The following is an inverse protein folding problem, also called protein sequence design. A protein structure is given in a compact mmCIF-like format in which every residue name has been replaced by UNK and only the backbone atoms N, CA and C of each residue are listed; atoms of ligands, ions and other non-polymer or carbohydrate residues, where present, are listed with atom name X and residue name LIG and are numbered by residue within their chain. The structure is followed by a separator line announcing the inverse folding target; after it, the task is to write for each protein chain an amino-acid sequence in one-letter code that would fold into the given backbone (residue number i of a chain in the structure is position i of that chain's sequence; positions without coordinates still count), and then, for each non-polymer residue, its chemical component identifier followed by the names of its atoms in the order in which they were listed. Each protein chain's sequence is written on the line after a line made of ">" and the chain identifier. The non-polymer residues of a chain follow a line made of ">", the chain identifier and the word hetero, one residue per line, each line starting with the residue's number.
data_IF_803554461843
#
_entry.id   IF_803554461843
#
_cell.length_a   1.000
_cell.length_b   1.000
_cell.length_c   1.000
_cell.angle_alpha   90.00
_cell.angle_beta   90.00
_cell.angle_gamma   90.00
#
_symmetry.space_group_name_H-M   'P 1'
#
loop_
_entity.id
_entity.type
_entity.pdbx_description
1 polymer ?
#
# COMPACT_ATOMS: atom_id res chain seq x y z
N UNK A 1 -18.83 34.19 14.41
CA UNK A 1 -18.29 32.77 14.46
C UNK A 1 -16.83 32.32 14.21
N UNK A 2 -15.82 31.61 14.69
CA UNK A 2 -14.37 31.48 14.53
C UNK A 2 -14.02 30.31 14.56
N UNK A 3 -13.35 29.72 13.82
CA UNK A 3 -12.87 28.32 13.37
C UNK A 3 -11.35 28.18 13.28
N UNK A 4 -10.79 26.75 13.57
CA UNK A 4 -9.40 26.85 13.35
C UNK A 4 -8.60 26.54 12.61
N UNK A 5 -9.80 26.45 11.38
CA UNK A 5 -9.03 25.55 9.86
C UNK A 5 -9.98 25.88 8.99
N UNK A 6 -9.63 25.63 7.58
CA UNK A 6 -10.64 26.09 6.40
C UNK A 6 -11.36 24.92 6.54
N UNK A 7 -10.80 23.45 6.62
CA UNK A 7 -11.53 22.29 6.61
C UNK A 7 -12.51 21.99 7.36
N UNK A 8 -13.10 22.58 8.67
CA UNK A 8 -13.46 22.77 9.81
C UNK A 8 -14.65 23.72 9.39
N UNK A 9 -14.26 25.14 9.21
CA UNK A 9 -15.75 25.59 7.97
C UNK A 9 -16.42 25.13 6.95
N UNK A 10 -15.63 24.39 6.27
CA UNK A 10 -16.15 23.52 5.35
C UNK A 10 -17.48 22.09 5.42
N UNK A 11 -16.75 21.87 6.99
CA UNK A 11 -17.36 20.62 7.14
C UNK A 11 -18.54 21.27 7.92
N UNK A 12 -18.80 22.12 8.28
CA UNK A 12 -19.86 23.06 9.56
C UNK A 12 -21.04 23.11 8.04
N UNK A 13 -20.61 24.10 6.76
CA UNK A 13 -21.32 24.51 6.30
C UNK A 13 -21.79 23.01 5.43
N UNK A 14 -20.96 22.21 5.06
CA UNK A 14 -21.50 20.81 3.90
C UNK A 14 -22.51 20.49 5.40
N UNK A 15 -22.59 19.81 6.29
CA UNK A 15 -23.37 19.61 7.25
C UNK A 15 -24.43 20.02 7.61
N UNK A 16 -24.81 21.24 7.64
CA UNK A 16 -26.16 22.10 7.55
C UNK A 16 -26.41 22.24 6.29
N UNK A 17 -26.48 22.13 4.97
CA UNK A 17 -27.01 22.16 3.86
C UNK A 17 -27.20 20.35 3.77
N UNK A 18 -26.51 19.84 3.76
CA UNK A 18 -26.57 18.22 3.43
C UNK A 18 -27.86 17.56 4.30
N UNK A 19 -27.50 17.91 5.71
CA UNK A 19 -29.39 17.89 7.06
C UNK A 19 -30.33 18.39 6.63
N UNK A 20 -30.34 19.82 5.46
CA UNK A 20 -31.58 20.48 4.92
C UNK A 20 -31.34 19.79 3.41
N UNK A 21 -31.36 19.41 2.59
CA UNK A 21 -31.32 18.50 1.48
C UNK A 21 -31.09 19.62 0.57
N UNK A 22 -30.12 21.02 1.28
CA UNK A 22 -30.18 21.99 -0.10
C UNK A 22 -28.60 21.93 -0.39
N UNK A 23 -28.21 22.77 -1.86
CA UNK A 23 -27.16 22.34 -2.85
C UNK A 23 -26.59 24.06 -2.81
N UNK A 24 -25.35 23.85 -2.45
CA UNK A 24 -24.26 25.61 -2.73
C UNK A 24 -23.24 25.18 -3.33
N UNK A 25 -22.60 26.23 -4.77
CA UNK A 25 -21.74 25.47 -4.95
C UNK A 25 -20.27 26.77 -4.95
N UNK A 26 -19.26 26.13 -4.59
CA UNK A 26 -17.96 27.19 -3.83
C UNK A 26 -17.41 28.17 -4.99
N UNK A 27 -16.85 29.18 -4.92
CA UNK A 27 -16.49 30.21 -6.12
C UNK A 27 -15.04 29.67 -6.34
N UNK A 28 -14.51 30.20 -6.99
CA UNK A 28 -12.75 30.18 -6.85
C UNK A 28 -11.99 29.89 -5.73
N UNK A 29 -11.54 28.54 -5.85
CA UNK A 29 -10.58 28.49 -5.08
C UNK A 29 -8.99 29.22 -4.28
N UNK A 30 -9.08 29.53 -3.33
CA UNK A 30 -8.22 30.68 -2.57
C UNK A 30 -8.12 30.05 -1.39
N UNK A 31 -6.51 30.54 -0.95
CA UNK A 31 -6.34 30.01 0.37
C UNK A 31 -6.65 30.55 1.32
N UNK A 32 -7.22 32.06 1.58
CA UNK A 32 -7.76 33.25 2.34
C UNK A 32 -9.05 33.29 2.89
N UNK A 33 -9.99 32.56 1.60
CA UNK A 33 -11.12 33.14 1.38
C UNK A 33 -11.75 31.63 0.97
N UNK A 34 -13.21 31.72 1.50
CA UNK A 34 -14.01 30.53 1.26
C UNK A 34 -15.55 31.70 0.76
N UNK A 35 -15.76 31.44 -0.49
CA UNK A 35 -17.14 31.88 -1.03
C UNK A 35 -17.88 30.29 -1.50
N UNK A 36 -19.39 30.74 -1.32
CA UNK A 36 -20.42 29.52 -1.61
C UNK A 36 -21.49 30.71 -2.20
N UNK A 37 -22.32 29.89 -3.06
CA UNK A 37 -23.37 30.68 -3.43
C UNK A 37 -24.36 29.35 -3.48
N UNK A 38 -25.78 29.89 -3.61
CA UNK A 38 -26.70 28.69 -3.82
C UNK A 38 -26.82 27.88 -5.44
N UNK A 39 -27.07 27.17 -5.97
CA UNK A 39 -26.90 26.48 -7.03
C UNK A 39 -27.59 27.30 -7.78
N UNK A 40 -28.99 27.56 -6.93
CA UNK A 40 -30.00 28.60 -8.62
C UNK A 40 -29.47 29.72 -7.80
N UNK A 41 -29.48 30.07 -9.28
CA UNK A 41 -28.64 31.70 -9.66
C UNK A 41 -30.31 32.42 -8.98
N UNK A 42 -31.60 32.44 -9.26
CA UNK A 42 -32.02 32.97 -8.44
C UNK A 42 -32.35 32.96 -7.04
N UNK A 43 -31.73 32.04 -6.31
CA UNK A 43 -31.81 32.21 -4.95
C UNK A 43 -30.02 33.55 -4.53
N UNK A 44 -30.86 34.30 -4.08
CA UNK A 44 -29.60 35.59 -3.04
C UNK A 44 -28.93 34.61 -2.10
N UNK A 45 -28.89 33.31 -1.51
CA UNK A 45 -28.05 33.14 -0.41
C UNK A 45 -27.08 32.34 -0.41
N UNK A 46 -26.11 33.72 0.42
CA UNK A 46 -24.61 33.87 -0.19
C UNK A 46 -24.02 33.64 1.32
N UNK A 47 -22.55 33.00 1.30
CA UNK A 47 -21.72 32.59 1.98
C UNK A 47 -20.28 33.04 1.92
N UNK A 48 -19.57 33.27 2.95
CA UNK A 48 -18.00 34.21 3.10
C UNK A 48 -17.68 33.86 4.53
N UNK A 49 -16.50 33.13 4.34
CA UNK A 49 -15.32 33.05 5.21
C UNK A 49 -13.87 33.67 5.27
N UNK A 50 -13.16 34.27 5.90
CA UNK A 50 -11.96 34.99 5.42
C UNK A 50 -11.16 34.34 7.07
N UNK A 51 -9.64 34.16 6.50
CA UNK A 51 -8.74 33.77 7.96
C UNK A 51 -8.58 35.23 8.15
N UNK A 52 -8.44 35.16 9.29
CA UNK A 52 -7.43 36.62 10.28
C UNK A 52 -6.55 36.19 10.19
N UNK A 53 -5.01 37.23 9.79
CA UNK A 53 -3.85 36.72 9.92
C UNK A 53 -3.43 37.29 11.09
N UNK A 54 -3.73 37.61 12.27
CA UNK A 54 -2.70 37.88 13.05
C UNK A 54 -3.45 37.22 14.00
N UNK A 55 -4.44 36.17 14.11
CA UNK A 55 -4.41 35.13 14.68
C UNK A 55 -4.63 33.41 13.68
N UNK A 56 -4.65 33.62 12.88
CA UNK A 56 -4.48 32.66 12.22
C UNK A 56 -5.63 31.60 12.14
N UNK A 57 -7.43 32.33 12.58
CA UNK A 57 -8.65 31.85 12.77
C UNK A 57 -9.13 31.91 11.83
N UNK A 58 -10.23 31.18 10.95
CA UNK A 58 -11.09 31.49 10.08
C UNK A 58 -12.13 31.88 10.49
N UNK A 59 -12.80 33.04 10.10
CA UNK A 59 -14.10 34.08 10.72
C UNK A 59 -15.59 33.93 9.26
N UNK A 60 -16.49 33.43 9.93
CA UNK A 60 -17.95 33.96 8.91
C UNK A 60 -18.08 35.62 8.63
N UNK A 61 -18.12 35.92 7.84
CA UNK A 61 -17.98 37.59 7.52
C UNK A 61 -19.56 37.90 7.63
N UNK A 62 -19.91 36.66 6.04
CA UNK A 62 -21.36 36.79 5.98
C UNK A 62 -22.13 35.26 5.60
N UNK A 63 -23.09 35.28 6.31
CA UNK A 63 -24.01 33.78 6.19
C UNK A 63 -25.72 34.52 6.15
N UNK A 64 -25.74 33.94 4.60
CA UNK A 64 -27.44 34.06 4.79
C UNK A 64 -28.08 33.37 5.75
N UNK A 65 -29.40 33.84 6.10
CA UNK A 65 -30.45 33.63 7.03
C UNK A 65 -31.02 31.82 6.11
N UNK A 66 -32.10 32.24 5.30
CA UNK A 66 -32.69 31.38 5.01
C UNK A 66 -32.20 31.11 3.05
N UNK A 67 -32.30 29.65 2.76
CA UNK A 67 -32.71 29.77 0.95
C UNK A 67 -34.15 30.29 0.83
N UNK A 68 -34.00 31.55 -0.10
CA UNK A 68 -35.45 31.29 -0.89
C UNK A 68 -35.95 29.83 -1.77
N UNK A 69 -35.10 29.20 -2.07
CA UNK A 69 -35.28 28.50 -3.54
C UNK A 69 -35.71 26.55 -2.71
N UNK A 70 -36.32 26.30 -3.14
CA UNK A 70 -36.44 25.24 -2.68
C UNK A 70 -35.34 24.00 -3.89
N UNK A 71 -35.52 23.09 -2.68
CA UNK A 71 -34.29 22.32 -3.48
C UNK A 71 -34.51 21.82 -4.64
N UNK A 72 -33.63 22.27 -5.96
CA UNK A 72 -33.49 21.90 -7.26
C UNK A 72 -33.42 20.24 -7.85
N UNK A 73 -32.55 19.68 -6.85
CA UNK A 73 -31.82 18.65 -7.45
C UNK A 73 -32.27 17.18 -6.51
N UNK A 74 -32.96 16.78 -6.93
CA UNK A 74 -33.03 15.17 -6.31
C UNK A 74 -32.07 14.34 -6.95
N UNK A 75 -30.54 14.73 -6.29
CA UNK A 75 -29.51 13.62 -6.51
C UNK A 75 -29.18 12.57 -5.24
N UNK A 76 -28.89 11.33 -6.05
CA UNK A 76 -28.29 10.38 -4.83
C UNK A 76 -26.98 10.39 -4.52
N UNK A 77 -26.38 11.52 -5.09
CA UNK A 77 -24.66 11.96 -4.98
C UNK A 77 -24.89 13.60 -4.45
N UNK A 78 -25.25 13.88 -3.08
CA UNK A 78 -24.90 14.73 -2.85
C UNK A 78 -23.43 15.99 -3.36
N UNK A 79 -23.92 16.90 -4.00
CA UNK A 79 -22.66 17.21 -4.63
C UNK A 79 -21.14 17.83 -3.27
N UNK A 80 -22.10 18.17 -2.16
CA UNK A 80 -21.18 19.06 -0.71
C UNK A 80 -21.44 17.71 0.22
N UNK A 81 -21.07 16.47 -0.67
CA UNK A 81 -20.78 15.32 0.49
C UNK A 81 -19.26 15.00 -0.32
N UNK A 82 -18.71 15.73 0.35
CA UNK A 82 -17.37 15.38 -0.33
C UNK A 82 -16.28 15.02 0.44
N UNK A 83 -14.78 14.39 0.02
CA UNK A 83 -14.15 13.48 0.46
C UNK A 83 -13.17 13.76 2.03
N UNK A 84 -13.53 15.10 2.52
CA UNK A 84 -13.41 15.97 4.00
C UNK A 84 -14.53 15.69 4.77
N UNK A 85 -15.52 16.08 4.06
CA UNK A 85 -16.59 15.08 5.51
C UNK A 85 -16.85 13.85 5.68
N UNK A 86 -16.75 13.32 4.51
CA UNK A 86 -16.59 11.96 4.68
C UNK A 86 -16.18 11.18 5.40
N UNK A 87 -14.33 11.65 4.98
CA UNK A 87 -12.82 11.19 5.73
C UNK A 87 -13.57 11.48 7.69
N UNK A 88 -13.93 13.01 8.06
CA UNK A 88 -14.47 12.82 9.23
C UNK A 88 -14.99 12.13 9.86
N UNK A 89 -16.68 11.48 8.88
CA UNK A 89 -17.56 10.71 9.59
C UNK A 89 -16.96 9.12 9.54
N UNK A 90 -16.04 9.02 8.72
CA UNK A 90 -15.67 7.57 9.01
C UNK A 90 -14.39 7.07 9.68
N UNK A 91 -13.51 8.23 10.64
CA UNK A 91 -12.40 8.42 11.16
C UNK A 91 -12.12 7.36 12.00
N UNK A 92 -13.08 7.26 13.04
CA UNK A 92 -13.14 5.94 13.89
C UNK A 92 -13.18 4.56 13.38
N UNK A 93 -14.29 4.54 12.26
CA UNK A 93 -14.25 3.07 11.47
C UNK A 93 -12.74 2.86 10.76
N UNK A 94 -12.22 3.73 10.17
CA UNK A 94 -10.52 3.42 9.86
C UNK A 94 -9.67 3.42 10.43
N UNK A 95 -9.91 4.29 11.64
CA UNK A 95 -8.72 3.84 12.67
C UNK A 95 -9.21 2.47 13.67
N UNK A 96 -10.25 1.80 13.53
CA UNK A 96 -10.26 0.42 14.23
C UNK A 96 -9.43 -0.50 12.95
N UNK A 97 -10.09 -0.14 12.07
CA UNK A 97 -9.96 -1.04 10.78
C UNK A 97 -9.19 -0.45 9.56
N UNK A 98 -7.79 0.06 9.41
CA UNK A 98 -7.60 0.31 8.24
C UNK A 98 -7.63 -0.37 7.04
N UNK A 99 -7.89 -1.62 6.84
CA UNK A 99 -8.49 -2.65 5.72
C UNK A 99 -9.75 -2.54 5.09
N UNK A 100 -10.90 -1.98 5.79
CA UNK A 100 -12.13 -1.67 6.02
C UNK A 100 -12.64 -1.68 4.63
N UNK A 101 -12.92 -2.09 3.82
CA UNK A 101 -13.66 -2.30 2.55
C UNK A 101 -14.60 -1.30 1.91
N UNK A 102 -14.34 -0.46 0.55
CA UNK A 102 -15.38 0.79 0.46
C UNK A 102 -16.53 0.29 0.22
N UNK A 103 -17.15 -0.97 -0.18
CA UNK A 103 -18.73 -1.13 -0.16
C UNK A 103 -19.58 -1.04 1.32
N UNK A 104 -18.22 -1.20 2.67
CA UNK A 104 -18.66 -0.86 3.60
C UNK A 104 -18.80 0.40 4.39
N UNK A 105 -18.25 1.21 3.79
CA UNK A 105 -18.27 2.77 3.76
C UNK A 105 -19.30 3.69 3.46
N UNK A 106 -19.24 2.74 2.14
CA UNK A 106 -20.73 3.87 1.26
C UNK A 106 -22.13 3.16 1.79
N UNK A 107 -21.94 1.89 2.33
CA UNK A 107 -23.19 1.65 3.11
C UNK A 107 -23.51 2.45 4.54
N UNK A 108 -21.88 2.67 5.36
CA UNK A 108 -22.30 3.38 6.58
C UNK A 108 -22.73 4.78 6.07
N UNK A 109 -22.20 5.54 5.10
CA UNK A 109 -22.70 7.02 4.67
C UNK A 109 -23.81 6.75 4.34
N UNK A 110 -24.10 6.00 3.99
CA UNK A 110 -25.90 5.89 3.32
C UNK A 110 -26.88 5.56 4.11
N UNK A 111 -26.27 5.19 5.07
CA UNK A 111 -27.39 4.76 6.35
C UNK A 111 -27.40 6.16 7.32
N UNK A 112 -25.54 6.94 7.24
CA UNK A 112 -25.94 8.06 8.26
C UNK A 112 -26.80 9.37 7.68
N UNK A 113 -26.24 9.59 6.03
CA UNK A 113 -26.76 10.47 5.45
C UNK A 113 -27.82 10.36 4.51
N UNK A 114 -28.30 9.10 4.29
CA UNK A 114 -29.18 9.11 3.39
C UNK A 114 -29.20 9.45 2.17
N UNK A 115 -27.83 9.24 1.54
CA UNK A 115 -27.21 10.01 0.21
C UNK A 115 -26.26 8.63 -0.11
N UNK A 116 -25.90 7.98 -1.48
CA UNK A 116 -25.40 6.97 -1.74
C UNK A 116 -24.07 7.81 -2.90
N UNK A 117 -23.10 7.55 -1.81
CA UNK A 117 -21.56 8.61 -2.20
C UNK A 117 -20.98 7.33 -3.68
N UNK A 118 -19.89 7.94 -4.39
CA UNK A 118 -19.33 7.19 -5.25
C UNK A 118 -18.26 6.20 -4.78
N UNK A 119 -17.91 5.33 -5.19
CA UNK A 119 -17.04 4.77 -4.96
C UNK A 119 -15.60 5.09 -4.93
N UNK A 120 -15.11 6.10 -5.79
CA UNK A 120 -14.03 7.34 -5.66
C UNK A 120 -13.93 8.13 -4.84
N UNK A 121 -15.41 8.63 -3.97
CA UNK A 121 -15.01 9.55 -3.52
C UNK A 121 -14.45 9.34 -1.76
N UNK A 122 -15.77 7.97 -1.71
CA UNK A 122 -15.43 6.52 -0.29
C UNK A 122 -13.76 6.38 -0.65
N UNK A 123 -13.08 6.05 -1.28
CA UNK A 123 -11.73 5.56 -1.34
C UNK A 123 -10.84 6.61 -1.29
N UNK A 124 -11.25 8.00 -2.01
CA UNK A 124 -10.60 9.29 -1.50
C UNK A 124 -10.64 9.36 0.01
N UNK A 125 -11.64 9.40 0.62
CA UNK A 125 -12.16 9.80 2.15
C UNK A 125 -11.55 8.84 2.85
N UNK A 126 -11.28 7.25 2.75
CA UNK A 126 -10.53 6.37 3.49
C UNK A 126 -8.94 6.88 3.40
N UNK A 127 -8.81 7.95 1.99
CA UNK A 127 -6.70 7.62 1.98
C UNK A 127 -6.51 8.40 3.35
N UNK A 128 -7.26 9.87 3.25
CA UNK A 128 -6.99 10.76 4.22
C UNK A 128 -6.56 10.52 5.89
N UNK A 129 -7.23 9.82 6.92
CA UNK A 129 -6.85 9.62 7.82
C UNK A 129 -5.73 8.66 8.13
N UNK A 130 -5.66 7.63 7.24
CA UNK A 130 -5.06 6.42 6.75
C UNK A 130 -3.51 7.24 6.30
N UNK A 131 -3.80 8.42 5.56
CA UNK A 131 -2.61 9.22 5.39
C UNK A 131 -1.91 9.64 6.56
N UNK A 132 -3.16 10.43 6.98
CA UNK A 132 -2.57 10.76 8.56
C UNK A 132 -2.39 10.38 9.83
N UNK A 133 -2.83 8.92 10.14
CA UNK A 133 -2.08 7.94 10.74
C UNK A 133 -0.32 7.24 10.59
N UNK A 134 -0.63 7.18 9.01
CA UNK A 134 0.82 6.17 8.80
C UNK A 134 1.94 7.28 8.22
N UNK A 135 1.55 8.55 7.11
CA UNK A 135 1.85 9.03 6.80
C UNK A 135 1.93 8.91 5.45
N UNK A 136 1.91 9.87 4.28
CA UNK A 136 1.54 9.46 2.69
C UNK A 136 3.32 8.88 2.68
N UNK A 137 2.85 8.47 0.91
CA UNK A 137 3.19 8.36 -0.26
C UNK A 137 5.25 8.75 -0.18
N UNK A 138 4.67 10.20 -0.05
CA UNK A 138 6.14 11.43 -0.50
C UNK A 138 6.94 11.50 0.98
N UNK A 139 6.31 11.40 2.04
CA UNK A 139 6.63 11.09 3.46
C UNK A 139 7.71 9.95 3.57
N UNK A 140 6.85 8.79 3.19
CA UNK A 140 7.88 7.26 3.16
C UNK A 140 9.02 7.69 1.94
N UNK A 141 9.10 8.51 1.04
CA UNK A 141 10.80 8.66 0.36
C UNK A 141 11.27 9.02 1.15
N UNK A 142 11.15 10.61 1.67
CA UNK A 142 11.44 11.46 2.85
C UNK A 142 11.84 10.53 3.54
N UNK A 143 11.54 9.37 4.19
CA UNK A 143 11.94 9.02 5.38
C UNK A 143 12.60 7.56 5.07
N UNK A 144 12.83 7.19 3.84
CA UNK A 144 13.68 5.96 3.31
C UNK A 144 14.99 5.78 3.86
N UNK A 145 16.09 7.22 3.49
CA UNK A 145 17.37 7.30 3.69
C UNK A 145 17.21 7.09 5.19
N UNK A 146 17.01 8.03 6.26
CA UNK A 146 17.00 7.98 7.85
C UNK A 146 16.16 6.73 7.87
N UNK A 147 15.61 5.65 7.93
CA UNK A 147 15.49 4.39 7.93
C UNK A 147 16.39 3.50 7.59
N UNK A 148 16.75 3.57 6.54
CA UNK A 148 18.06 2.55 6.46
C UNK A 148 18.94 2.00 6.74
N UNK A 149 19.43 3.97 7.21
CA UNK A 149 20.96 4.05 8.09
C UNK A 149 20.17 4.02 9.48
N UNK A 150 19.30 4.08 10.03
CA UNK A 150 19.34 3.37 11.06
C UNK A 150 19.03 2.11 11.20
N UNK A 151 18.73 1.02 10.33
CA UNK A 151 18.43 -0.24 9.98
C UNK A 151 19.81 -0.63 10.04
N UNK A 152 20.77 -0.18 9.36
CA UNK A 152 22.68 -0.43 8.90
C UNK A 152 23.47 -0.63 10.26
N UNK A 153 22.81 0.36 11.16
CA UNK A 153 23.50 1.01 12.47
C UNK A 153 23.05 -0.07 13.69
N UNK A 154 21.58 -0.33 13.84
CA UNK A 154 21.29 -1.34 14.94
C UNK A 154 20.87 -2.61 14.79
N UNK A 155 20.64 -3.36 13.34
CA UNK A 155 20.65 -4.58 13.32
C UNK A 155 22.12 -4.82 12.44
N UNK A 156 22.65 -5.29 13.26
CA UNK A 156 24.25 -6.22 12.57
C UNK A 156 23.81 -6.88 12.20
N UNK A 157 24.46 -6.70 10.93
CA UNK A 157 24.38 -7.71 9.76
C UNK A 157 23.05 -7.48 8.72
N UNK A 158 22.44 -6.52 8.64
CA UNK A 158 21.26 -5.62 8.04
C UNK A 158 22.57 -5.42 6.93
N UNK A 159 21.69 -5.78 5.91
CA UNK A 159 22.38 -5.67 4.29
C UNK A 159 21.11 -4.42 3.95
N UNK A 160 21.56 -3.39 3.19
CA UNK A 160 21.38 -2.69 2.12
C UNK A 160 22.02 -2.07 1.00
N UNK A 161 21.16 -2.10 -0.04
CA UNK A 161 22.18 -1.71 -1.51
C UNK A 161 20.60 -0.82 -2.03
N UNK A 162 20.88 0.45 -2.10
CA UNK A 162 20.12 1.41 -3.23
C UNK A 162 20.76 2.14 -4.51
N UNK A 163 20.07 2.21 -5.23
CA UNK A 163 20.25 3.06 -6.72
C UNK A 163 19.53 3.79 -6.07
N UNK A 164 20.46 5.18 -6.79
CA UNK A 164 19.68 6.65 -6.73
C UNK A 164 20.04 6.64 -8.79
N UNK A 165 19.80 8.10 -9.10
CA UNK A 165 19.55 8.80 -10.19
C UNK A 165 20.09 10.27 -9.41
N UNK A 166 20.93 11.34 -10.04
CA UNK A 166 20.94 12.52 -10.47
C UNK A 166 19.54 12.76 -10.58
N UNK A 167 19.16 14.17 -10.16
CA UNK A 167 18.27 14.99 -10.41
C UNK A 167 18.43 15.97 -11.27
N UNK A 168 18.22 16.64 -12.26
CA UNK A 168 18.38 17.76 -12.70
C UNK A 168 17.11 18.77 -13.23
N UNK A 169 17.29 19.98 -12.89
CA UNK A 169 16.12 21.28 -12.63
C UNK A 169 15.66 21.40 -14.50
N UNK A 170 15.08 22.35 -14.46
CA UNK A 170 14.55 22.81 -16.28
C UNK A 170 15.55 23.19 -16.71
N UNK A 171 16.73 23.81 -16.17
CA UNK A 171 17.65 24.51 -16.61
C UNK A 171 18.99 23.76 -17.21
N UNK A 172 18.88 22.50 -17.05
CA UNK A 172 19.92 20.70 -16.84
C UNK A 172 20.81 21.21 -15.94
N UNK A 173 20.73 21.85 -14.79
CA UNK A 173 21.51 21.62 -13.85
C UNK A 173 21.53 20.60 -12.78
N UNK A 174 22.48 20.04 -11.96
CA UNK A 174 22.37 18.74 -11.17
C UNK A 174 21.84 19.75 -9.90
N UNK A 175 20.68 19.12 -8.79
CA UNK A 175 20.51 19.73 -7.83
C UNK A 175 20.92 18.53 -6.76
N UNK A 176 21.85 19.08 -6.03
CA UNK A 176 22.52 18.24 -5.32
C UNK A 176 21.93 17.49 -3.60
N UNK A 177 21.19 18.42 -3.28
CA UNK A 177 20.49 17.95 -1.71
C UNK A 177 19.14 16.96 -2.70
N UNK A 178 18.98 16.14 -3.35
CA UNK A 178 18.01 15.69 -4.25
C UNK A 178 18.45 14.83 -5.11
N UNK A 179 17.99 13.36 -5.04
CA UNK A 179 18.27 12.29 -5.84
C UNK A 179 17.10 11.37 -5.78
N UNK A 180 16.97 11.16 -7.38
CA UNK A 180 15.62 10.43 -7.72
C UNK A 180 16.01 8.99 -7.67
N UNK A 181 15.00 8.08 -6.98
CA UNK A 181 14.93 6.79 -6.46
C UNK A 181 15.14 6.26 -7.74
N UNK A 182 15.52 4.62 -7.96
CA UNK A 182 15.64 3.74 -8.59
C UNK A 182 15.44 2.78 -8.44
N UNK A 183 15.77 2.40 -7.28
CA UNK A 183 15.60 0.65 -6.81
C UNK A 183 16.02 0.45 -5.55
N UNK A 184 15.88 -0.24 -4.80
CA UNK A 184 17.00 -0.79 -3.26
C UNK A 184 16.47 -2.04 -2.92
N UNK A 185 17.43 -2.89 -2.81
CA UNK A 185 17.57 -4.30 -2.46
C UNK A 185 17.77 -4.40 -1.02
N UNK A 186 17.20 -4.91 0.25
CA UNK A 186 17.98 -4.91 1.66
C UNK A 186 17.51 -6.48 2.31
N UNK A 187 18.39 -6.90 2.93
CA UNK A 187 18.00 -8.00 3.66
C UNK A 187 18.59 -8.08 5.30
N UNK A 188 17.80 -8.81 5.91
CA UNK A 188 18.39 -9.01 7.67
C UNK A 188 19.01 -10.28 7.67
N UNK A 189 20.33 -10.10 8.57
CA UNK A 189 21.23 -11.22 8.88
C UNK A 189 20.31 -12.50 8.99
N UNK A 190 19.86 -13.15 10.49
CA UNK A 190 18.80 -14.28 9.94
C UNK A 190 18.17 -14.39 8.64
N UNK A 191 18.00 -13.83 7.22
CA UNK A 191 17.47 -14.48 6.25
C UNK A 191 18.83 -14.86 5.34
N UNK A 192 19.74 -14.31 5.78
CA UNK A 192 21.21 -14.69 5.03
C UNK A 192 21.38 -16.11 5.69
N UNK A 193 21.80 -15.80 7.12
CA UNK A 193 22.05 -17.71 7.22
C UNK A 193 21.44 -18.47 7.60
N UNK A 194 19.76 -18.03 7.21
CA UNK A 194 19.05 -19.26 7.00
C UNK A 194 18.55 -20.02 5.43
N UNK A 195 19.15 -18.90 5.16
CA UNK A 195 19.58 -19.18 3.51
C UNK A 195 19.47 -20.52 2.92
N UNK A 196 21.33 -21.14 3.58
CA UNK A 196 21.82 -22.20 3.39
C UNK A 196 20.60 -23.80 3.58
N UNK A 197 20.07 -22.89 4.84
CA UNK A 197 19.07 -24.20 4.98
C UNK A 197 17.71 -24.38 4.70
N UNK A 198 17.32 -23.57 3.50
CA UNK A 198 16.61 -23.30 2.69
C UNK A 198 16.44 -24.21 1.64
N UNK A 199 15.43 -24.69 1.58
CA UNK A 199 15.28 -25.76 0.26
C UNK A 199 15.91 -25.52 -1.10
N UNK A 200 16.87 -25.96 -1.65
CA UNK A 200 17.30 -25.34 -3.08
C UNK A 200 16.38 -25.35 -3.75
N UNK A 201 16.24 -24.08 -4.89
CA UNK A 201 15.21 -24.24 -5.78
C UNK A 201 16.15 -24.55 -6.84
N UNK A 202 15.98 -25.86 -7.31
CA UNK A 202 16.08 -26.59 -8.24
C UNK A 202 15.50 -26.41 -9.37
N UNK A 203 15.92 -25.11 -10.53
CA UNK A 203 15.42 -24.45 -11.83
C UNK A 203 15.41 -26.37 -12.59
N UNK A 204 14.50 -27.35 -13.19
CA UNK A 204 14.58 -28.43 -13.68
C UNK A 204 14.07 -27.57 -15.21
N UNK A 205 15.23 -27.33 -16.05
CA UNK A 205 14.15 -26.97 -17.83
C UNK A 205 14.07 -28.45 -18.32
N UNK A 206 12.52 -28.94 -18.49
CA UNK A 206 12.86 -30.06 -19.06
C UNK A 206 12.41 -29.67 -20.92
N UNK A 207 13.02 -29.65 -21.75
CA UNK A 207 13.42 -29.71 -22.82
C UNK A 207 12.77 -30.87 -23.62
N UNK A 208 11.63 -30.61 -24.27
CA UNK A 208 10.92 -31.30 -25.01
C UNK A 208 10.99 -31.18 -26.52
N UNK A 209 11.87 -32.22 -27.41
CA UNK A 209 11.67 -31.90 -28.82
C UNK A 209 10.37 -32.47 -28.85
N UNK A 210 9.70 -32.40 -29.70
CA UNK A 210 8.22 -32.15 -30.17
C UNK A 210 7.83 -33.85 -30.84
N UNK A 211 7.46 -34.78 -30.85
CA UNK A 211 7.09 -36.29 -31.50
C UNK A 211 5.54 -36.22 -30.75
N UNK A 212 4.37 -36.26 -31.89
CA UNK A 212 3.52 -36.79 -32.22
C UNK A 212 2.28 -37.04 -31.25
N UNK A 213 1.11 -36.37 -31.06
CA UNK A 213 0.31 -36.70 -30.11
C UNK A 213 -0.49 -38.30 -29.95
N UNK A 214 0.64 -39.33 -30.41
CA UNK A 214 -0.33 -40.70 -30.59
C UNK A 214 0.25 -41.53 -28.89
N UNK A 215 0.98 -40.35 -28.30
CA UNK A 215 1.22 -41.15 -26.52
C UNK A 215 0.67 -40.47 -25.71
N UNK A 216 -0.54 -41.43 -24.95
CA UNK A 216 -0.93 -41.43 -23.54
C UNK A 216 0.31 -41.45 -22.74
N UNK A 217 0.13 -40.60 -21.83
CA UNK A 217 1.08 -40.91 -20.48
C UNK A 217 2.08 -42.30 -20.35
N UNK A 218 3.16 -42.29 -20.57
CA UNK A 218 3.87 -43.26 -20.79
C UNK A 218 3.98 -44.31 -19.20
N UNK A 219 3.35 -45.55 -19.47
CA UNK A 219 3.60 -46.87 -19.04
C UNK A 219 4.44 -46.64 -19.03
N UNK A 220 5.98 -46.72 -18.21
CA UNK A 220 7.75 -46.76 -19.12
C UNK A 220 7.80 -47.68 -17.81
N UNK A 221 9.23 -47.89 -18.27
CA UNK A 221 10.31 -48.71 -17.45
C UNK A 221 10.76 -47.46 -16.91
N UNK A 222 11.03 -47.02 -15.60
CA UNK A 222 11.59 -45.82 -15.09
C UNK A 222 13.48 -46.40 -14.12
N UNK A 223 14.71 -45.33 -14.68
CA UNK A 223 15.29 -46.02 -14.04
C UNK A 223 15.30 -45.08 -12.99
N UNK A 224 15.92 -45.88 -11.81
CA UNK A 224 16.21 -45.51 -10.35
C UNK A 224 17.72 -45.48 -10.33
N UNK A 225 18.35 -44.72 -9.75
CA UNK A 225 19.72 -44.72 -9.02
C UNK A 225 20.05 -43.90 -7.64
N UNK A 226 19.89 -45.19 -7.19
CA UNK A 226 19.37 -44.84 -5.26
C UNK A 226 21.06 -43.81 -5.04
N UNK A 227 21.67 -44.53 -5.16
CA UNK A 227 23.01 -43.75 -4.32
C UNK A 227 22.88 -42.28 -5.26
N UNK A 228 22.97 -42.16 -6.12
CA UNK A 228 23.04 -40.46 -6.97
C UNK A 228 21.50 -39.41 -6.66
N UNK A 229 20.46 -40.63 -6.11
CA UNK A 229 19.19 -40.37 -5.54
C UNK A 229 18.64 -39.67 -7.01
N UNK A 230 18.63 -40.35 -8.17
CA UNK A 230 18.03 -39.85 -9.23
C UNK A 230 16.84 -41.02 -9.94
N UNK A 231 15.34 -40.34 -10.64
CA UNK A 231 14.40 -40.89 -10.68
C UNK A 231 14.06 -40.33 -12.31
N UNK A 232 14.28 -41.17 -13.69
CA UNK A 232 13.97 -40.91 -14.75
C UNK A 232 12.03 -40.04 -14.77
N UNK A 233 11.10 -40.24 -13.78
CA UNK A 233 10.48 -39.14 -13.47
C UNK A 233 10.41 -37.90 -12.61
N UNK A 234 11.89 -37.57 -12.30
CA UNK A 234 12.44 -36.32 -11.81
C UNK A 234 11.60 -35.94 -10.44
N UNK A 235 10.52 -36.89 -10.02
CA UNK A 235 9.93 -36.36 -8.68
C UNK A 235 11.43 -36.53 -7.48
N UNK A 236 11.91 -37.28 -7.69
CA UNK A 236 13.00 -37.40 -6.41
C UNK A 236 13.80 -36.14 -6.65
N UNK A 237 14.01 -35.62 -7.70
CA UNK A 237 15.22 -34.59 -7.85
C UNK A 237 14.55 -33.41 -7.51
N UNK A 238 13.47 -33.20 -7.98
CA UNK A 238 12.32 -32.06 -7.52
C UNK A 238 11.92 -31.91 -6.52
N UNK A 239 11.51 -32.76 -5.82
CA UNK A 239 10.83 -33.25 -3.90
C UNK A 239 12.14 -33.04 -3.22
N UNK A 240 12.86 -33.66 -3.89
CA UNK A 240 14.47 -34.04 -2.40
C UNK A 240 13.71 -35.22 -1.89
N UNK A 241 12.80 -35.99 -2.12
CA UNK A 241 11.82 -37.04 -1.17
C UNK A 241 11.71 -38.25 -2.51
N UNK A 242 12.23 -39.44 -1.59
CA UNK A 242 11.90 -40.90 -2.57
C UNK A 242 9.93 -40.56 -3.35
N UNK A 243 10.06 -40.99 -4.36
CA UNK A 243 8.65 -41.31 -5.71
C UNK A 243 8.64 -42.48 -4.93
N UNK A 244 7.37 -43.21 -5.96
CA UNK A 244 6.80 -44.46 -5.85
C UNK A 244 7.71 -45.40 -6.65
N UNK A 245 8.43 -44.75 -7.23
CA UNK A 245 9.74 -45.50 -8.03
C UNK A 245 10.89 -45.85 -7.29
N UNK A 246 11.29 -44.95 -6.34
CA UNK A 246 12.43 -44.95 -5.34
C UNK A 246 12.42 -45.88 -4.38
N UNK A 247 10.68 -46.17 -4.18
CA UNK A 247 10.34 -46.74 -2.58
C UNK A 247 10.18 -48.53 -3.34
N UNK A 248 9.95 -48.46 -4.58
CA UNK A 248 9.92 -49.95 -4.82
C UNK A 248 11.42 -50.72 -5.13
N UNK A 249 11.98 -50.53 -5.08
CA UNK A 249 13.41 -51.08 -5.38
C UNK A 249 14.41 -50.39 -4.28
N UNK A 250 14.09 -49.70 -3.07
CA UNK A 250 14.04 -49.87 -1.42
C UNK A 250 13.60 -50.93 -0.67
N UNK A 251 12.59 -50.91 -1.10
CA UNK A 251 11.93 -52.45 -0.72
C UNK A 251 12.17 -53.77 -1.12
N UNK A 252 12.24 -53.80 -2.52
CA UNK A 252 13.10 -55.38 -2.88
C UNK A 252 14.55 -55.24 -2.67
N UNK A 253 15.58 -54.44 -1.92
CA UNK A 253 17.03 -54.55 -1.96
C UNK A 253 16.75 -54.28 -0.27
N UNK A 254 15.66 -53.95 0.92
CA UNK A 254 15.33 -54.38 1.97
C UNK A 254 16.13 -52.82 2.57
N UNK A 255 16.35 -51.61 2.07
CA UNK A 255 16.83 -50.16 2.19
C UNK A 255 15.47 -49.61 2.82
N UNK A 256 15.79 -48.87 3.87
CA UNK A 256 14.66 -47.91 4.36
C UNK A 256 15.03 -46.60 3.59
N UNK A 257 14.10 -46.55 2.82
CA UNK A 257 13.40 -45.47 1.98
C UNK A 257 13.81 -44.20 2.50
N UNK A 258 13.11 -43.94 4.04
CA UNK A 258 13.26 -42.75 4.82
C UNK A 258 15.05 -41.94 4.91
N UNK A 259 16.00 -43.02 4.87
CA UNK A 259 17.52 -42.35 4.66
C UNK A 259 17.72 -41.38 3.55
N UNK A 260 17.14 -42.33 2.68
CA UNK A 260 17.21 -41.14 0.87
C UNK A 260 16.24 -39.75 1.14
N UNK A 261 15.17 -39.39 2.16
CA UNK A 261 14.88 -37.94 2.10
C UNK A 261 16.02 -37.08 2.67
N UNK A 262 15.69 -36.29 1.57
CA UNK A 262 17.13 -35.00 2.12
C UNK A 262 16.62 -34.21 3.60
N UNK A 263 17.46 -33.92 4.00
CA UNK A 263 18.05 -33.17 5.24
C UNK A 263 17.22 -31.84 5.28
N UNK A 264 17.07 -31.03 4.59
CA UNK A 264 16.31 -29.88 4.65
C UNK A 264 15.17 -30.23 4.89
N UNK A 265 14.54 -31.22 5.36
CA UNK A 265 13.10 -31.59 6.24
C UNK A 265 13.28 -32.16 7.18
N UNK A 266 14.51 -31.79 7.40
CA UNK A 266 14.49 -32.31 8.84
C UNK A 266 13.88 -31.00 9.80
N UNK A 267 13.65 -31.25 11.14
CA UNK A 267 13.42 -30.35 12.28
C UNK A 267 14.01 -29.94 12.66
N UNK A 268 15.37 -29.98 12.65
CA UNK A 268 16.73 -29.15 12.82
C UNK A 268 17.15 -28.44 11.86
N UNK A 269 17.12 -28.93 10.53
CA UNK A 269 16.98 -27.82 9.18
C UNK A 269 16.19 -26.62 9.72
N UNK A 270 14.87 -27.10 9.69
CA UNK A 270 13.76 -25.97 9.82
C UNK A 270 14.26 -25.20 10.89
N UNK A 271 14.49 -25.56 12.07
CA UNK A 271 14.76 -24.70 13.21
C UNK A 271 16.04 -24.08 12.65
N UNK A 272 17.03 -24.74 12.33
CA UNK A 272 18.34 -23.61 11.65
C UNK A 272 17.56 -22.31 10.92
N UNK A 273 17.04 -22.34 10.04
CA UNK A 273 16.13 -21.30 9.34
C UNK A 273 16.13 -20.09 10.21
N UNK A 274 15.31 -20.30 11.18
CA UNK A 274 14.26 -19.58 12.62
C UNK A 274 15.50 -19.15 13.08
N UNK A 275 16.65 -20.13 13.58
CA UNK A 275 17.55 -19.84 14.62
C UNK A 275 17.72 -18.52 15.08
N UNK A 276 18.27 -17.33 14.31
CA UNK A 276 18.41 -16.29 14.39
C UNK A 276 17.81 -15.49 14.68
N UNK A 277 17.75 -14.50 15.79
CA UNK A 277 17.15 -13.69 16.21
C UNK A 277 17.17 -12.24 15.39
N UNK A 278 16.15 -11.28 15.05
CA UNK A 278 16.31 -9.65 14.73
C UNK A 278 16.90 -9.38 16.05
N UNK A 279 18.08 -8.26 15.62
CA UNK A 279 18.15 -7.36 16.59
C UNK A 279 17.69 -6.38 17.30
N UNK A 280 17.76 -5.88 18.58
CA UNK A 280 16.62 -4.86 19.27
C UNK A 280 16.65 -3.66 17.87
N UNK A 281 14.82 -3.63 17.67
CA UNK A 281 15.23 -2.25 17.07
C UNK A 281 14.48 -0.70 18.03
N UNK A 282 15.52 0.36 17.77
CA UNK A 282 14.80 1.45 18.96
C UNK A 282 14.08 2.42 18.42
N UNK A 283 13.82 3.06 19.17
CA UNK A 283 12.61 3.88 18.92
C UNK A 283 13.07 4.89 18.16
N UNK A 284 12.41 5.60 17.35
CA UNK A 284 13.04 6.60 16.18
C UNK A 284 13.61 7.76 16.98
N UNK A 285 13.37 7.97 18.10
CA UNK A 285 14.04 9.28 19.05
C UNK A 285 15.54 9.21 18.92
N UNK A 286 15.82 7.96 19.11
CA UNK A 286 17.23 7.41 19.10
C UNK A 286 18.15 7.33 17.56
N UNK A 287 17.43 7.34 16.64
CA UNK A 287 18.24 7.43 15.26
C UNK A 287 18.76 8.54 15.28
N UNK A 288 20.13 8.38 14.56
CA UNK A 288 21.33 9.04 13.87
C UNK A 288 21.05 10.06 12.96
N UNK A 289 21.06 11.06 12.75
CA UNK A 289 21.11 12.11 11.53
C UNK A 289 21.17 11.49 10.30
N UNK A 290 20.50 11.68 9.02
CA UNK A 290 21.30 11.25 8.05
C UNK A 290 21.39 12.35 7.16
N UNK A 291 22.79 12.04 6.79
CA UNK A 291 23.47 13.30 5.89
C UNK A 291 23.05 12.91 4.39
N UNK A 292 22.39 11.88 3.70
CA UNK A 292 22.02 11.73 2.60
C UNK A 292 21.22 12.46 2.08
N UNK A 293 21.44 12.67 0.64
CA UNK A 293 20.11 13.55 -0.21
C UNK A 293 18.95 12.97 -0.12
N UNK A 294 17.87 13.90 -0.07
CA UNK A 294 16.54 13.32 -0.02
C UNK A 294 16.17 12.56 -1.21
N UNK A 295 15.61 11.57 -1.16
CA UNK A 295 15.23 10.83 -1.96
C UNK A 295 13.80 11.05 -2.37
N UNK A 296 13.89 11.26 -4.23
CA UNK A 296 12.22 11.52 -4.66
C UNK A 296 11.77 10.39 -5.24
N UNK A 297 10.87 10.19 -5.49
CA UNK A 297 10.27 8.68 -6.40
C UNK A 297 10.23 9.67 -7.69
N UNK A 298 10.39 8.36 -8.91
CA UNK A 298 10.37 8.77 -9.80
C UNK A 298 8.87 8.87 -10.88
N UNK A 299 8.73 10.08 -11.55
CA UNK A 299 7.25 10.46 -11.73
C UNK A 299 6.50 9.57 -12.80
N UNK A 300 7.39 8.90 -13.17
CA UNK A 300 6.76 7.72 -14.33
C UNK A 300 6.41 6.93 -13.44
N UNK A 301 6.57 6.54 -12.39
CA UNK A 301 5.94 5.34 -11.53
C UNK A 301 5.36 5.79 -10.39
N UNK A 302 5.08 6.61 -10.52
CA UNK A 302 4.11 7.55 -9.45
C UNK A 302 2.53 6.99 -9.94
N UNK A 303 2.31 6.06 -9.04
CA UNK A 303 0.04 6.14 -9.49
C UNK A 303 -0.38 7.28 -9.31
N UNK A 304 -0.42 8.69 -9.96
CA UNK A 304 -0.90 9.61 -10.18
C UNK A 304 -1.92 10.17 -10.89
N UNK A 305 -1.96 8.97 -11.92
CA UNK A 305 -3.40 9.40 -12.78
C UNK A 305 -4.08 8.67 -12.62
N UNK A 306 -5.38 10.17 -11.63
CA UNK A 306 -6.68 9.92 -10.90
C UNK A 306 -7.28 8.36 -12.02
N UNK A 307 -7.52 7.06 -11.25
CA UNK A 307 -8.18 6.35 -11.89
C UNK A 307 -8.28 5.29 -11.28
N UNK A 308 -8.55 3.92 -11.79
CA UNK A 308 -8.69 2.70 -10.75
C UNK A 308 -7.53 1.73 -11.50
N UNK A 309 -6.64 1.32 -10.14
CA UNK A 309 -5.38 0.32 -10.62
C UNK A 309 -6.03 -0.75 -12.16
N UNK A 310 -5.23 -0.45 -13.30
CA UNK A 310 -5.76 -1.54 -14.12
C UNK A 310 -5.39 -2.93 -13.32
N UNK A 311 -6.31 -4.12 -13.11
CA UNK A 311 -6.54 -5.00 -13.10
C UNK A 311 -5.30 -5.67 -13.83
N UNK A 312 -3.68 -6.33 -13.14
CA UNK A 312 -3.23 -7.26 -14.25
C UNK A 312 -3.50 -8.41 -14.35
#
# INVERSE_FOLDING_TARGET
>A
MTFDSKEEVQYVLNMHHIKKGLYYRMGKLSPTLIVARCVNDECDWRYRATIIIRSQKWEVRKLSDEHSCSSPVISQDHVNLGSVYISKSILALVERDPSISIPIIIAHIKSAERYTISYRKAWMAKQKPIEDLHGNWEQSYHDLPKLLNAMTIFLNGFFVEKQTRPLYNQQGEMVHDYVQFHRVFWTFKPCIDGFKYCKPIIQVFLVQETINPRERRSTGNFTVRLYDKLCDCMKFQKLHMPCSHVVAPCKHLHHNYKSYINQVYTLEYVSNVYNELFGEWPNESYWPDCEEPQIIPNSKYIRNKKGRPKSS
#
